data_IF_247676973029
#
_entry.id   IF_247676973029
#
_cell.length_a   1.000
_cell.length_b   1.000
_cell.length_c   1.000
_cell.angle_alpha   90.00
_cell.angle_beta   90.00
_cell.angle_gamma   90.00
#
_symmetry.space_group_name_H-M   'P 1'
#
loop_
_entity.id
_entity.type
_entity.pdbx_description
1 polymer ?
#
# COMPACT_ATOMS: atom_id res chain seq x y z
N UNK A 1 10.77 -2.01 5.88
CA UNK A 1 10.42 -0.59 5.16
C UNK A 1 9.80 -1.05 3.92
N UNK A 2 8.75 -0.08 3.28
CA UNK A 2 8.07 0.20 1.93
C UNK A 2 8.91 -0.51 1.39
N UNK A 3 8.23 -0.94 -0.20
CA UNK A 3 9.19 -0.91 -1.22
C UNK A 3 8.89 0.40 -2.03
N UNK A 4 10.15 0.88 -3.09
CA UNK A 4 9.56 1.60 -4.23
C UNK A 4 8.35 1.60 -4.79
N UNK A 5 7.67 0.39 -5.24
CA UNK A 5 6.05 -0.24 -5.96
C UNK A 5 5.12 0.49 -5.39
N UNK A 6 5.39 -0.33 -3.63
CA UNK A 6 4.49 0.29 -2.69
C UNK A 6 4.27 1.82 -2.81
N UNK A 7 5.53 2.63 -2.65
CA UNK A 7 5.48 4.36 -2.81
C UNK A 7 4.67 4.78 -3.87
N UNK A 8 4.95 4.07 -5.44
CA UNK A 8 4.26 4.67 -6.10
C UNK A 8 2.71 4.29 -6.15
N UNK A 9 2.29 2.96 -5.51
CA UNK A 9 1.14 3.05 -5.35
C UNK A 9 0.12 4.05 -4.41
N UNK A 10 0.88 3.94 -3.58
CA UNK A 10 0.59 5.19 -2.61
C UNK A 10 0.14 6.60 -2.69
N UNK A 11 0.94 6.97 -3.68
CA UNK A 11 1.66 8.17 -4.50
C UNK A 11 0.39 8.58 -5.54
N UNK A 12 -0.26 7.20 -6.19
CA UNK A 12 -1.53 7.31 -6.61
C UNK A 12 -2.61 7.54 -5.97
N UNK A 13 -2.94 6.54 -4.92
CA UNK A 13 -4.09 6.74 -4.32
C UNK A 13 -4.23 7.51 -3.16
N UNK A 14 -3.14 8.20 -2.37
CA UNK A 14 -3.23 9.17 -1.54
C UNK A 14 -2.85 10.79 -1.89
N UNK A 15 -2.48 10.88 -2.97
CA UNK A 15 -1.81 12.20 -3.58
C UNK A 15 -1.37 13.03 -2.19
N UNK A 16 -1.08 12.96 -1.57
CA UNK A 16 -0.57 13.47 -0.15
C UNK A 16 -0.69 13.49 0.84
N UNK A 17 -0.18 14.00 2.07
CA UNK A 17 -0.82 13.56 3.62
C UNK A 17 -2.06 13.60 3.40
N UNK A 18 -2.45 12.47 4.06
CA UNK A 18 -3.52 11.55 4.65
C UNK A 18 -3.82 12.47 5.70
N UNK A 19 -3.36 13.16 6.73
CA UNK A 19 -3.98 14.21 7.84
C UNK A 19 -5.23 15.26 6.89
N UNK A 20 -5.75 15.42 7.54
CA UNK A 20 -6.87 16.37 7.45
C UNK A 20 -6.65 17.80 7.72
N UNK A 21 -6.55 18.74 6.63
CA UNK A 21 -6.31 20.06 6.97
C UNK A 21 -5.02 20.10 6.43
N UNK A 22 -3.88 19.05 6.01
CA UNK A 22 -2.53 19.01 5.57
C UNK A 22 -2.17 19.16 3.66
N UNK A 23 -2.05 19.95 3.41
CA UNK A 23 -1.70 20.38 1.87
C UNK A 23 -0.28 19.59 1.47
N UNK A 24 0.50 19.27 2.41
CA UNK A 24 2.13 18.60 1.72
C UNK A 24 1.65 17.73 0.56
N UNK A 25 2.05 17.57 -0.57
CA UNK A 25 1.92 16.88 -1.56
C UNK A 25 2.46 15.22 -1.51
N UNK A 26 2.15 14.35 -2.28
CA UNK A 26 3.01 13.46 -1.93
C UNK A 26 4.73 12.90 -1.90
N UNK A 27 4.93 13.84 -2.89
CA UNK A 27 6.59 14.23 -2.39
C UNK A 27 7.23 14.56 -1.54
N UNK A 28 6.33 15.52 -0.36
CA UNK A 28 7.06 15.56 0.59
C UNK A 28 6.34 14.98 1.78
N UNK A 29 6.05 13.52 1.65
CA UNK A 29 5.27 12.15 2.34
C UNK A 29 6.26 11.50 2.84
N UNK A 30 6.44 10.84 3.94
CA UNK A 30 6.77 9.71 4.01
C UNK A 30 5.70 8.47 4.01
N UNK A 31 6.17 6.70 3.82
CA UNK A 31 5.17 6.31 4.63
C UNK A 31 5.18 5.94 5.79
N UNK A 32 3.95 6.05 6.03
CA UNK A 32 2.96 5.72 7.28
C UNK A 32 2.27 4.50 7.54
N UNK A 33 2.94 3.57 8.51
CA UNK A 33 1.59 2.83 9.05
C UNK A 33 0.47 2.80 9.52
N UNK A 34 -0.60 3.25 9.10
CA UNK A 34 -1.89 3.67 9.25
C UNK A 34 -2.82 2.57 10.06
N UNK A 35 -2.40 0.83 9.94
CA UNK A 35 -3.37 0.29 10.56
C UNK A 35 -2.72 -0.05 12.11
N UNK A 36 -1.47 -0.12 11.93
CA UNK A 36 -0.85 -0.57 12.95
C UNK A 36 0.35 -0.13 13.48
N UNK A 37 1.73 0.16 14.25
CA UNK A 37 2.73 0.86 14.43
C UNK A 37 3.80 -0.58 14.27
N UNK A 38 4.49 -0.27 12.97
CA UNK A 38 5.54 -1.30 12.68
C UNK A 38 6.01 -1.84 14.54
N UNK A 39 6.48 -1.00 15.23
CA UNK A 39 6.98 -1.62 16.33
C UNK A 39 5.86 -2.03 17.15
N UNK A 40 5.07 -2.28 16.73
CA UNK A 40 4.11 -3.57 17.91
C UNK A 40 3.52 -4.84 16.29
N UNK A 41 4.26 -4.88 15.17
CA UNK A 41 4.01 -6.02 14.73
C UNK A 41 3.49 -5.51 13.58
N UNK A 42 2.71 -4.62 13.21
CA UNK A 42 1.88 -4.31 12.02
C UNK A 42 3.18 -4.70 10.98
N UNK A 43 2.19 -5.16 9.62
CA UNK A 43 2.79 -5.47 8.46
C UNK A 43 3.13 -4.71 7.24
N UNK A 44 4.06 -4.66 6.78
CA UNK A 44 4.27 -3.61 5.72
C UNK A 44 3.64 -3.84 4.46
N UNK A 45 2.05 -3.91 4.60
CA UNK A 45 1.22 -4.56 3.83
C UNK A 45 0.71 -3.09 2.88
N UNK A 46 0.76 -3.15 1.62
CA UNK A 46 -0.31 -1.79 1.20
C UNK A 46 -1.42 -1.28 1.41
N UNK A 47 -2.31 -2.10 2.11
CA UNK A 47 -3.37 -1.95 2.77
C UNK A 47 -3.68 -1.55 4.06
N UNK A 48 -2.11 -1.63 4.43
CA UNK A 48 -2.37 -1.05 5.93
C UNK A 48 -1.14 0.56 6.00
N UNK A 49 -1.09 0.58 4.95
CA UNK A 49 0.12 2.08 4.34
C UNK A 49 -0.54 2.92 3.98
N UNK A 50 0.06 4.11 4.25
CA UNK A 50 -0.96 5.41 4.29
C UNK A 50 0.77 6.65 3.80
N UNK A 51 0.42 8.15 2.98
CA UNK A 51 1.40 8.90 2.95
C UNK A 51 1.01 9.87 4.29
N UNK A 52 1.98 10.13 4.95
CA UNK A 52 1.84 11.04 6.05
C UNK A 52 3.24 12.00 6.04
N UNK A 53 3.23 13.58 5.80
CA UNK A 53 4.24 14.66 6.05
C UNK A 53 5.10 14.13 6.91
N UNK A 54 6.23 14.53 7.32
CA UNK A 54 7.50 14.12 8.00
C UNK A 54 6.67 15.23 9.39
N UNK A 55 6.51 15.95 9.80
CA UNK A 55 5.75 16.39 11.07
C UNK A 55 4.37 15.48 11.57
N UNK A 56 3.46 15.03 10.82
CA UNK A 56 2.31 14.42 11.09
C UNK A 56 2.42 12.75 11.26
N UNK A 57 3.61 12.16 10.25
CA UNK A 57 3.92 11.29 10.81
C UNK A 57 4.65 10.80 12.30
N UNK A 58 5.51 12.41 12.48
CA UNK A 58 5.04 11.61 13.89
C UNK A 58 4.93 12.46 14.86
N UNK A 59 3.53 12.72 14.66
CA UNK A 59 2.47 13.31 15.59
C UNK A 59 1.53 12.13 16.07
N UNK A 60 1.93 10.75 15.23
CA UNK A 60 1.27 9.69 15.63
C UNK A 60 1.87 9.16 16.87
N UNK A 61 1.04 8.53 17.63
CA UNK A 61 1.60 8.22 19.27
C UNK A 61 0.20 7.80 19.69
N UNK A 62 0.59 6.52 20.27
CA UNK A 62 -0.75 5.84 20.72
C UNK A 62 -0.87 6.30 22.13
N UNK A 63 -0.30 6.78 22.88
CA UNK A 63 -0.61 6.66 24.29
C UNK A 63 -1.32 8.65 24.20
N UNK A 64 -0.46 9.53 23.67
CA UNK A 64 -1.19 10.89 24.04
C UNK A 64 -1.26 11.91 22.59
N UNK A 65 -0.78 11.31 21.78
CA UNK A 65 -0.68 11.42 20.11
C UNK A 65 -2.06 11.27 19.29
N UNK A 66 -1.89 11.87 18.00
CA UNK A 66 -2.90 11.36 16.99
C UNK A 66 -2.70 9.84 16.71
N UNK A 67 -3.90 8.99 16.14
CA UNK A 67 -3.61 7.99 15.77
C UNK A 67 -4.80 7.49 14.57
N UNK A 68 -4.24 6.43 13.68
CA UNK A 68 -4.47 6.63 12.35
C UNK A 68 -5.19 4.86 12.49
N UNK A 69 -6.26 4.63 11.26
CA UNK A 69 -6.88 3.86 11.16
C UNK A 69 -7.36 3.57 9.71
N UNK A 70 -7.80 2.25 9.09
CA UNK A 70 -7.98 2.30 7.85
C UNK A 70 -9.40 1.76 7.51
N UNK A 71 -10.13 2.65 7.40
CA UNK A 71 -11.85 1.84 6.85
C UNK A 71 -12.10 2.29 5.71
N UNK A 72 -12.46 0.92 4.88
CA UNK A 72 -12.77 1.18 3.72
C UNK A 72 -12.02 1.66 2.81
N UNK A 73 -10.54 1.51 2.71
CA UNK A 73 -9.58 2.21 1.97
C UNK A 73 -9.15 3.84 2.36
N UNK A 74 -9.85 4.34 2.98
CA UNK A 74 -9.63 5.54 3.62
C UNK A 74 -9.11 5.64 5.16
N UNK A 75 -7.87 6.55 5.01
CA UNK A 75 -7.44 6.75 6.05
C UNK A 75 -7.60 7.87 7.10
N UNK A 76 -8.46 7.59 8.25
CA UNK A 76 -9.22 8.23 9.30
C UNK A 76 -7.60 8.70 10.27
N UNK A 77 -7.56 9.60 10.23
CA UNK A 77 -6.85 10.79 11.62
C UNK A 77 -8.04 10.94 12.68
N UNK A 78 -7.15 10.35 13.93
CA UNK A 78 -8.46 10.14 15.40
C UNK A 78 -7.01 10.90 16.03
N UNK A 79 -8.16 12.51 16.40
CA UNK A 79 -7.33 13.34 17.70
C UNK A 79 -7.14 12.40 19.07
N UNK A 80 -6.00 12.55 19.95
CA UNK A 80 -6.33 12.38 21.44
C UNK A 80 -7.45 12.93 21.96
N UNK A 81 -8.48 12.73 22.92
CA UNK A 81 -9.25 13.27 23.19
C UNK A 81 -9.33 14.86 23.95
N UNK A 82 -8.17 15.41 24.25
CA UNK A 82 -8.33 16.34 24.63
C UNK A 82 -8.31 17.56 22.87
N UNK A 83 -7.57 16.95 22.06
CA UNK A 83 -7.67 17.65 20.96
C UNK A 83 -9.41 17.59 20.17
N UNK A 84 -9.94 16.68 20.42
CA UNK A 84 -10.91 16.09 19.63
C UNK A 84 -12.38 17.07 19.70
N UNK A 85 -12.14 18.12 19.19
CA UNK A 85 -13.42 18.91 18.98
C UNK A 85 -14.34 18.34 17.87
N UNK A 86 -14.61 17.67 17.52
CA UNK A 86 -15.27 16.85 16.42
C UNK A 86 -15.17 17.32 14.56
N UNK A 87 -14.04 17.54 14.51
CA UNK A 87 -12.99 18.26 13.38
C UNK A 87 -13.05 16.61 12.36
N UNK A 88 -12.64 17.08 11.27
CA UNK A 88 -12.80 15.97 10.32
C UNK A 88 -11.44 15.22 9.97
N UNK A 89 -11.90 14.02 10.22
CA UNK A 89 -10.97 12.63 10.43
C UNK A 89 -10.62 12.61 9.21
N UNK A 90 -10.90 13.11 7.92
CA UNK A 90 -10.26 12.58 6.28
C UNK A 90 -9.61 13.77 5.72
N UNK A 91 -8.57 13.16 5.05
CA UNK A 91 -8.43 14.53 4.33
C UNK A 91 -8.53 14.20 2.58
N UNK A 92 -9.76 14.81 2.03
CA UNK A 92 -10.56 15.17 0.92
C UNK A 92 -9.46 16.14 -0.29
N UNK A 93 -8.31 16.68 0.39
CA UNK A 93 -7.50 18.15 -0.08
C UNK A 93 -7.07 17.72 -1.51
N UNK A 94 -6.27 16.38 -1.70
CA UNK A 94 -5.67 15.80 -2.58
C UNK A 94 -6.52 14.41 -3.73
N UNK A 95 -7.54 14.31 -2.68
CA UNK A 95 -8.30 13.62 -3.60
C UNK A 95 -10.53 13.91 -3.49
N UNK A 96 -9.92 15.57 -4.19
CA UNK A 96 -11.64 16.36 -4.65
C UNK A 96 -12.56 15.19 -5.04
N UNK A 97 -12.13 14.48 -6.19
CA UNK A 97 -13.28 13.87 -7.01
C UNK A 97 -14.14 13.14 -5.83
N UNK A 98 -13.24 12.38 -4.50
CA UNK A 98 -14.12 11.40 -3.65
C UNK A 98 -15.20 12.48 -3.01
N UNK A 99 -15.04 13.56 -3.27
CA UNK A 99 -16.53 14.76 -2.55
C UNK A 99 -17.42 14.86 -3.99
N UNK A 100 -16.97 14.52 -5.30
CA UNK A 100 -17.92 14.37 -6.21
C UNK A 100 -18.60 13.55 -6.50
N UNK A 101 -18.30 12.20 -5.94
CA UNK A 101 -18.44 10.55 -6.32
C UNK A 101 -20.05 10.67 -5.81
N UNK A 102 -20.88 10.48 -6.56
CA UNK A 102 -22.49 9.80 -6.07
C UNK A 102 -22.34 9.20 -5.53
N UNK A 103 -23.52 9.12 -4.34
CA UNK A 103 -23.34 7.79 -3.67
C UNK A 103 -23.74 6.40 -3.64
N UNK A 104 -23.13 5.38 -3.72
CA UNK A 104 -22.80 4.11 -4.13
C UNK A 104 -24.31 3.53 -3.93
N UNK A 105 -24.76 3.37 -5.26
CA UNK A 105 -25.88 2.57 -6.19
C UNK A 105 -26.73 1.80 -4.21
N UNK A 106 -27.49 1.44 -4.03
CA UNK A 106 -27.80 0.61 -2.87
C UNK A 106 -27.66 -0.98 -3.41
N UNK A 107 -27.73 -1.16 -4.80
CA UNK A 107 -27.45 -2.61 -5.19
C UNK A 107 -26.22 -3.17 -4.94
N UNK A 108 -25.28 -2.01 -5.03
CA UNK A 108 -23.96 -2.56 -4.61
C UNK A 108 -23.37 -2.71 -3.40
N UNK A 109 -24.06 -2.58 -2.33
CA UNK A 109 -24.30 -2.39 -1.26
C UNK A 109 -24.15 -4.35 -0.36
N UNK A 110 -25.04 -4.76 -1.70
CA UNK A 110 -25.24 -5.95 -1.37
C UNK A 110 -24.64 -6.93 -2.17
N UNK A 111 -23.30 -7.92 -0.43
CA UNK A 111 -22.36 -8.09 -1.01
C UNK A 111 -22.84 -9.58 -1.98
N UNK A 112 -23.73 -9.52 -2.94
CA UNK A 112 -24.00 -10.69 -3.80
C UNK A 112 -22.80 -10.84 -4.60
N UNK A 113 -21.76 -10.53 -4.84
CA UNK A 113 -21.13 -10.30 -6.02
C UNK A 113 -20.61 -11.94 -6.72
N UNK A 114 -21.74 -13.09 -5.73
CA UNK A 114 -21.54 -14.89 -6.35
C UNK A 114 -22.02 -14.86 -7.44
N UNK A 115 -23.12 -13.86 -7.97
CA UNK A 115 -24.21 -14.00 -9.06
C UNK A 115 -23.37 -13.52 -10.29
N UNK A 116 -22.43 -12.38 -10.31
CA UNK A 116 -21.93 -11.74 -11.63
C UNK A 116 -21.07 -12.62 -11.96
N UNK A 117 -20.32 -13.33 -11.64
CA UNK A 117 -19.68 -14.70 -12.32
C UNK A 117 -20.03 -15.86 -11.90
N UNK A 118 -20.60 -16.49 -12.52
CA UNK A 118 -21.33 -17.84 -12.62
C UNK A 118 -20.08 -18.35 -12.94
N UNK A 119 -19.91 -19.57 -11.75
CA UNK A 119 -19.01 -20.38 -11.84
C UNK A 119 -18.38 -21.27 -13.25
N UNK A 120 -17.16 -21.24 -13.05
CA UNK A 120 -17.37 -21.73 -14.88
C UNK A 120 -16.96 -23.45 -14.65
N UNK A 121 -17.49 -23.80 -15.32
CA UNK A 121 -17.51 -25.72 -15.33
C UNK A 121 -16.15 -26.20 -14.75
N UNK A 122 -15.83 -26.75 -13.82
CA UNK A 122 -14.59 -27.09 -13.38
C UNK A 122 -14.09 -28.39 -14.73
N UNK A 123 -13.46 -27.72 -15.23
CA UNK A 123 -12.44 -28.33 -16.49
C UNK A 123 -12.51 -29.87 -15.82
N UNK A 124 -12.97 -31.26 -16.46
CA UNK A 124 -12.66 -32.66 -16.37
C UNK A 124 -11.58 -32.68 -16.66
N UNK A 125 -10.52 -33.39 -15.81
CA UNK A 125 -9.07 -33.91 -15.82
C UNK A 125 -9.07 -34.77 -17.31
N UNK A 126 -8.28 -33.66 -18.32
CA UNK A 126 -7.43 -34.11 -18.85
C UNK A 126 -5.95 -35.56 -18.54
N UNK A 127 -6.34 -35.90 -18.57
CA UNK A 127 -4.99 -36.72 -18.14
C UNK A 127 -3.68 -36.49 -18.29
N UNK A 128 -2.77 -36.83 -17.15
CA UNK A 128 -1.26 -37.18 -17.23
C UNK A 128 -0.84 -37.81 -18.61
N UNK A 129 -0.35 -37.16 -19.80
CA UNK A 129 0.81 -37.51 -20.40
C UNK A 129 2.01 -36.56 -20.66
N UNK A 130 3.15 -37.36 -19.91
CA UNK A 130 4.01 -36.35 -20.01
C UNK A 130 5.09 -36.14 -21.23
N UNK A 131 5.42 -35.30 -21.82
CA UNK A 131 6.06 -34.68 -22.98
C UNK A 131 7.59 -35.96 -22.77
N UNK A 132 7.79 -36.24 -24.13
CA UNK A 132 8.88 -36.76 -24.37
C UNK A 132 10.17 -36.16 -24.24
N UNK A 133 10.92 -36.68 -23.09
CA UNK A 133 12.64 -36.44 -23.17
C UNK A 133 12.94 -36.29 -24.46
N UNK A 134 13.51 -35.38 -25.57
CA UNK A 134 14.50 -35.17 -26.20
C UNK A 134 14.77 -34.01 -26.59
N UNK A 135 15.17 -32.34 -26.25
CA UNK A 135 15.73 -31.28 -27.28
C UNK A 135 17.12 -31.43 -26.89
N UNK A 136 17.73 -31.14 -27.92
CA UNK A 136 19.36 -31.03 -28.42
C UNK A 136 19.75 -29.73 -27.59
N UNK A 137 21.12 -30.06 -26.83
CA UNK A 137 22.06 -29.49 -26.01
C UNK A 137 22.50 -28.29 -26.88
N UNK A 138 22.04 -26.97 -25.90
CA UNK A 138 22.94 -25.60 -26.71
C UNK A 138 24.12 -25.71 -25.99
N UNK A 139 25.09 -24.95 -27.29
CA UNK A 139 26.60 -24.54 -27.47
C UNK A 139 26.68 -23.78 -26.07
N UNK A 140 27.76 -24.02 -24.98
CA UNK A 140 28.23 -23.55 -23.91
C UNK A 140 28.37 -21.77 -24.41
N UNK A 141 28.16 -20.62 -23.32
CA UNK A 141 28.60 -19.80 -23.56
C UNK A 141 29.75 -19.60 -23.60
N UNK A 142 30.69 -18.85 -23.93
CA UNK A 142 31.62 -18.28 -22.97
C UNK A 142 31.91 -17.39 -21.86
N UNK A 143 32.53 -17.92 -20.66
CA UNK A 143 32.50 -16.97 -19.65
C UNK A 143 33.16 -15.37 -19.68
N UNK A 144 32.38 -14.46 -18.89
CA UNK A 144 32.48 -13.13 -18.98
C UNK A 144 33.53 -13.13 -17.92
N UNK A 145 34.68 -12.05 -17.79
CA UNK A 145 35.87 -12.31 -17.05
C UNK A 145 35.04 -11.07 -16.20
N UNK A 146 35.98 -11.52 -14.74
CA UNK A 146 35.21 -11.09 -13.84
C UNK A 146 35.69 -9.39 -13.23
N UNK A 147 34.91 -8.77 -13.28
CA UNK A 147 35.17 -7.18 -12.53
C UNK A 147 35.63 -7.28 -11.48
N UNK A 148 36.71 -5.73 -11.52
CA UNK A 148 37.19 -5.66 -10.51
C UNK A 148 36.73 -5.42 -9.04
N UNK A 149 37.29 -5.87 -7.48
CA UNK A 149 36.94 -5.69 -6.54
C UNK A 149 36.58 -4.52 -6.00
N UNK A 150 35.43 -3.99 -5.52
CA UNK A 150 34.90 -2.89 -5.11
C UNK A 150 36.39 -2.08 -3.47
N UNK A 151 36.71 -0.66 -3.18
CA UNK A 151 37.50 -0.37 -2.32
C UNK A 151 37.25 -0.54 -1.24
N UNK A 152 38.08 -0.95 -0.01
CA UNK A 152 37.87 -0.89 1.24
C UNK A 152 38.00 0.74 1.70
N UNK A 153 36.42 0.77 2.37
CA UNK A 153 36.03 1.97 3.02
C UNK A 153 36.61 1.67 4.62
N UNK A 154 38.06 1.67 5.26
CA UNK A 154 38.58 1.68 6.01
C UNK A 154 38.90 3.21 6.29
N UNK A 155 38.23 4.55 7.38
CA UNK A 155 38.90 4.76 7.93
C UNK A 155 38.09 6.13 8.88
N UNK A 156 38.50 6.03 9.70
CA UNK A 156 38.17 7.58 10.81
C UNK A 156 36.51 7.45 10.77
#
# INVERSE_FOLDING_TARGET
>A
TASPAQRIMLIARDGGCTKPGCTIGAYGCQVHHAAGDWAHGGNTNIDELALACGPDNRSVDTDNGWTTRITGGDVEWIPPPHLDTGQARLNHYHRPERLLRPPEPEWLSDNNTEDLYPAQPADSEKGDTAPPADGPSRPGEPGQPGGPAPPDNHAA
#
